data_IF_106958466253
#
_entry.id   IF_106958466253
#
_cell.length_a   1.000
_cell.length_b   1.000
_cell.length_c   1.000
_cell.angle_alpha   90.00
_cell.angle_beta   90.00
_cell.angle_gamma   90.00
#
_symmetry.space_group_name_H-M   'P 1'
#
loop_
_entity.id
_entity.type
_entity.pdbx_description
1 polymer ?
#
# COMPACT_ATOMS: atom_id res chain seq x y z
N UNK A 1 18.89 -6.34 -21.54
CA UNK A 1 19.32 -5.19 -20.45
C UNK A 1 18.84 -4.21 -20.99
N UNK A 2 18.13 -3.73 -19.57
CA UNK A 2 17.58 -1.95 -19.65
C UNK A 2 18.79 -1.28 -20.24
N UNK A 3 17.97 0.10 -20.94
CA UNK A 3 19.01 1.28 -21.48
C UNK A 3 19.34 1.69 -20.17
N UNK A 4 20.62 1.89 -20.02
CA UNK A 4 21.18 2.63 -18.71
C UNK A 4 20.57 3.61 -18.56
N UNK A 5 19.85 5.05 -19.18
CA UNK A 5 19.53 5.50 -19.30
C UNK A 5 18.45 5.68 -18.47
N UNK A 6 17.84 4.45 -18.44
CA UNK A 6 16.43 4.21 -16.95
C UNK A 6 16.92 3.71 -16.37
N UNK A 7 17.94 2.60 -16.07
CA UNK A 7 18.30 2.72 -14.77
C UNK A 7 18.85 3.75 -14.24
N UNK A 8 19.68 4.93 -14.68
CA UNK A 8 20.28 5.50 -14.46
C UNK A 8 18.77 6.98 -13.13
N UNK A 9 18.11 6.97 -14.05
CA UNK A 9 16.55 7.52 -14.07
C UNK A 9 15.73 7.01 -12.61
N UNK A 10 15.76 6.07 -12.92
CA UNK A 10 15.23 4.54 -11.49
C UNK A 10 16.02 5.51 -10.20
N UNK A 11 17.22 5.08 -10.53
CA UNK A 11 18.20 5.67 -8.96
C UNK A 11 18.77 6.92 -8.68
N UNK A 12 18.44 8.34 -9.42
CA UNK A 12 18.22 9.36 -9.27
C UNK A 12 17.00 9.77 -8.45
N UNK A 13 15.22 9.16 -8.82
CA UNK A 13 14.47 9.30 -8.56
C UNK A 13 13.57 8.65 -7.73
N UNK A 14 14.36 7.81 -6.36
CA UNK A 14 13.72 6.85 -5.83
C UNK A 14 13.34 7.25 -4.74
N UNK A 15 13.19 8.76 -4.71
CA UNK A 15 12.25 9.26 -3.32
C UNK A 15 10.95 9.57 -4.03
N UNK A 16 11.16 9.87 -5.14
CA UNK A 16 10.10 10.55 -6.18
C UNK A 16 8.88 9.39 -6.27
N UNK A 17 9.78 8.35 -6.83
CA UNK A 17 9.15 7.58 -7.20
C UNK A 17 8.48 6.67 -5.63
N UNK A 18 8.79 6.44 -4.84
CA UNK A 18 8.45 6.10 -3.54
C UNK A 18 7.17 6.66 -3.41
N UNK A 19 7.18 8.12 -3.37
CA UNK A 19 6.39 8.81 -3.04
C UNK A 19 4.86 8.98 -3.85
N UNK A 20 5.07 8.81 -5.04
CA UNK A 20 4.05 8.54 -6.36
C UNK A 20 3.39 7.22 -5.90
N UNK A 21 4.06 5.99 -5.57
CA UNK A 21 4.05 4.79 -5.09
C UNK A 21 2.46 4.85 -4.00
N UNK A 22 3.48 5.32 -2.78
CA UNK A 22 2.26 5.85 -1.98
C UNK A 22 1.17 6.25 -2.28
N UNK A 23 1.08 7.43 -2.90
CA UNK A 23 -0.15 8.01 -3.69
C UNK A 23 -0.75 7.05 -4.40
N UNK A 24 -0.48 6.08 -5.50
CA UNK A 24 -1.37 5.32 -6.55
C UNK A 24 -1.95 4.40 -5.21
N UNK A 25 -0.74 3.75 -4.47
CA UNK A 25 -1.64 2.40 -3.35
C UNK A 25 -2.54 3.02 -2.96
N UNK A 26 -2.57 4.28 -1.66
CA UNK A 26 -3.66 4.98 -0.90
C UNK A 26 -4.96 5.29 -2.06
N UNK A 27 -4.47 5.77 -3.20
CA UNK A 27 -5.70 6.62 -3.94
C UNK A 27 -6.47 4.92 -4.84
N UNK A 28 -5.44 4.11 -4.41
CA UNK A 28 -6.06 2.37 -5.16
C UNK A 28 -7.00 2.44 -4.32
N UNK A 29 -6.69 2.12 -2.76
CA UNK A 29 -8.14 1.89 -1.78
C UNK A 29 -8.68 3.13 -1.53
N UNK A 30 -8.40 4.18 -2.06
CA UNK A 30 -9.87 5.08 -1.82
C UNK A 30 -10.87 4.87 -2.88
N UNK A 31 -10.45 4.62 -4.13
CA UNK A 31 -10.98 3.96 -5.76
C UNK A 31 -11.91 2.47 -5.32
N UNK A 32 -11.30 1.78 -4.37
CA UNK A 32 -12.25 0.31 -4.45
C UNK A 32 -12.84 0.63 -3.42
N UNK A 33 -12.32 1.65 -2.04
CA UNK A 33 -14.11 1.84 -1.07
C UNK A 33 -14.82 2.96 -1.96
N UNK A 34 -14.89 3.64 -2.89
CA UNK A 34 -15.75 4.14 -3.57
C UNK A 34 -16.75 3.40 -4.57
N UNK A 35 -16.27 2.73 -5.20
CA UNK A 35 -17.15 1.82 -5.79
C UNK A 35 -17.14 0.20 -5.43
N UNK A 36 -17.22 0.12 -4.35
CA UNK A 36 -17.18 -1.61 -3.86
C UNK A 36 -17.48 -1.58 -2.40
N UNK A 37 -17.46 0.04 -1.64
CA UNK A 37 -17.76 -0.03 -0.33
C UNK A 37 -16.54 -0.94 0.50
N UNK A 38 -17.37 -1.84 1.54
CA UNK A 38 -16.94 -2.58 2.70
C UNK A 38 -16.02 -3.81 1.93
N UNK A 39 -16.52 -4.04 1.08
CA UNK A 39 -16.14 -5.70 -0.06
C UNK A 39 -14.79 -4.92 -0.30
N UNK A 40 -15.27 -3.81 -0.89
CA UNK A 40 -13.56 -3.38 -1.57
C UNK A 40 -12.50 -2.74 -1.22
N UNK A 41 -12.61 -2.49 0.38
CA UNK A 41 -12.06 -2.08 1.33
C UNK A 41 -10.84 -3.78 2.17
N UNK A 42 -11.91 -4.49 2.39
CA UNK A 42 -11.75 -6.04 2.56
C UNK A 42 -10.64 -6.84 1.44
N UNK A 43 -10.92 -6.83 0.74
CA UNK A 43 -10.36 -7.24 -0.54
C UNK A 43 -8.93 -6.50 -0.70
N UNK A 44 -8.90 -4.93 -0.50
CA UNK A 44 -8.14 -3.97 -0.68
C UNK A 44 -7.10 -4.49 0.79
N UNK A 45 -7.44 -5.16 1.91
CA UNK A 45 -6.42 -5.19 2.99
C UNK A 45 -5.81 -6.96 2.66
N UNK A 46 -6.43 -7.60 2.22
CA UNK A 46 -5.78 -8.84 1.67
C UNK A 46 -4.99 -8.84 0.66
N UNK A 47 -5.58 -7.94 -0.05
CA UNK A 47 -4.27 -7.75 -1.37
C UNK A 47 -3.08 -7.18 -0.91
N UNK A 48 -3.15 -6.22 0.01
CA UNK A 48 -2.34 -5.45 1.05
C UNK A 48 -1.02 -6.27 1.45
N UNK A 49 -1.87 -7.07 2.28
CA UNK A 49 -1.27 -8.03 3.06
C UNK A 49 -0.42 -9.26 2.22
N UNK A 50 -1.05 -9.51 1.58
CA UNK A 50 -0.34 -10.79 0.40
C UNK A 50 0.90 -9.82 -0.72
N UNK A 51 0.80 -8.68 -1.16
CA UNK A 51 1.59 -7.74 -1.46
C UNK A 51 3.15 -7.16 -0.53
N UNK A 52 2.78 -7.23 0.95
CA UNK A 52 3.42 -7.17 1.81
C UNK A 52 4.53 -7.74 2.70
N UNK A 53 3.70 -9.36 2.22
CA UNK A 53 4.60 -10.45 1.84
C UNK A 53 5.84 -10.79 1.13
N UNK A 54 5.21 -10.17 -0.48
CA UNK A 54 6.05 -10.43 -1.61
C UNK A 54 6.85 -9.42 -1.49
N UNK A 55 6.55 -8.23 -0.92
CA UNK A 55 7.75 -7.11 -1.01
C UNK A 55 8.18 -6.59 0.26
N UNK A 56 7.88 -7.06 1.59
CA UNK A 56 8.37 -6.79 2.65
C UNK A 56 9.73 -7.11 2.57
N UNK A 57 10.32 -7.94 2.48
CA UNK A 57 11.64 -8.28 2.52
C UNK A 57 12.84 -7.52 1.50
N UNK A 58 11.72 -7.09 0.59
CA UNK A 58 12.56 -5.89 -0.52
C UNK A 58 12.47 -4.50 -0.11
N UNK A 59 14.60 -4.48 0.78
CA UNK A 59 14.75 -2.73 1.15
C UNK A 59 15.11 -2.04 -0.13
N UNK A 60 14.81 -1.12 0.23
CA UNK A 60 15.10 0.38 -0.74
C UNK A 60 15.32 1.56 0.22
N UNK A 61 16.55 2.12 -0.46
CA UNK A 61 16.88 3.88 0.44
C UNK A 61 16.62 4.75 -0.04
N UNK A 62 15.68 5.74 0.75
CA UNK A 62 15.10 6.33 0.56
C UNK A 62 15.22 7.79 1.43
N UNK A 63 15.65 8.66 1.09
CA UNK A 63 16.01 10.13 1.92
C UNK A 63 17.54 9.58 2.71
N UNK A 64 18.11 8.79 2.17
CA UNK A 64 19.09 8.25 2.78
C UNK A 64 19.22 7.04 4.13
N UNK A 65 17.79 7.45 4.17
CA UNK A 65 17.78 5.81 5.38
C UNK A 65 16.83 4.45 4.65
N UNK A 66 17.31 3.48 5.17
CA UNK A 66 16.92 2.07 4.55
C UNK A 66 15.49 1.84 5.00
N UNK A 67 14.69 1.54 4.42
CA UNK A 67 13.24 1.12 4.64
C UNK A 67 12.76 0.00 4.05
N UNK A 68 11.61 -0.81 3.98
CA UNK A 68 11.34 -1.59 3.14
C UNK A 68 9.93 -0.90 2.53
N UNK A 69 10.26 -1.58 1.35
CA UNK A 69 9.06 -1.74 0.59
C UNK A 69 7.32 -1.73 1.00
N UNK A 70 7.59 -3.12 1.84
CA UNK A 70 6.53 -3.45 2.59
C UNK A 70 5.93 -2.22 3.30
N UNK A 71 6.24 -1.12 3.95
CA UNK A 71 5.80 -0.29 4.48
C UNK A 71 4.89 0.57 3.85
N UNK A 72 4.85 0.56 2.75
CA UNK A 72 4.01 1.16 1.66
C UNK A 72 2.45 0.66 1.91
N UNK A 73 2.62 -0.95 1.99
CA UNK A 73 1.29 -1.60 1.90
C UNK A 73 0.72 -1.30 3.61
N UNK A 74 1.51 -1.89 4.55
CA UNK A 74 1.38 -1.53 5.78
C UNK A 74 0.46 -0.53 6.41
N UNK A 75 1.09 1.06 5.67
CA UNK A 75 0.19 2.47 5.58
C UNK A 75 -1.49 2.06 4.86
N UNK A 76 -1.48 1.47 3.80
CA UNK A 76 -2.93 1.26 3.03
C UNK A 76 -3.29 0.30 3.96
N UNK A 77 -2.98 -0.98 4.21
CA UNK A 77 -3.97 -1.43 5.24
C UNK A 77 -4.31 -0.92 6.81
N UNK A 78 -3.97 0.31 7.74
CA UNK A 78 -3.47 0.81 8.33
C UNK A 78 -5.18 1.48 7.96
N UNK A 79 -4.77 2.50 7.16
CA UNK A 79 -5.41 3.56 6.07
C UNK A 79 -6.93 2.80 5.68
N UNK A 80 -6.72 1.49 5.42
CA UNK A 80 -8.39 0.94 5.09
C UNK A 80 -9.09 0.67 6.33
N UNK A 81 -8.27 0.26 7.05
CA UNK A 81 -8.57 -0.35 8.45
C UNK A 81 -9.58 0.99 9.27
N UNK A 82 -8.87 2.15 9.08
CA UNK A 82 -9.48 3.46 9.83
C UNK A 82 -10.92 3.90 8.98
N UNK A 83 -10.42 3.82 7.52
CA UNK A 83 -11.44 3.86 7.14
C UNK A 83 -13.10 3.29 6.84
N UNK A 84 -12.62 1.72 6.88
CA UNK A 84 -13.76 0.46 7.44
C UNK A 84 -14.53 0.86 8.59
N UNK A 85 -13.57 1.49 9.69
CA UNK A 85 -13.89 1.66 11.42
C UNK A 85 -14.80 2.91 11.23
N UNK A 86 -14.36 3.73 10.56
CA UNK A 86 -15.26 5.38 10.51
C UNK A 86 -16.30 5.44 9.83
N UNK A 87 -16.53 4.57 8.61
CA UNK A 87 -17.83 4.25 7.98
C UNK A 87 -19.00 3.25 8.09
N UNK A 88 -18.21 1.97 8.32
CA UNK A 88 -19.36 1.30 8.62
C UNK A 88 -19.43 0.67 10.07
N UNK A 89 -19.14 1.14 11.05
CA UNK A 89 -18.06 0.63 12.42
C UNK A 89 -17.57 -0.19 12.90
N UNK A 90 -17.21 -0.35 14.13
CA UNK A 90 -16.04 -1.59 14.70
C UNK A 90 -16.43 -2.82 14.01
N UNK A 91 -17.56 -3.26 14.30
CA UNK A 91 -18.11 -4.71 14.30
C UNK A 91 -18.07 -4.85 12.32
N UNK A 92 -17.64 -4.02 11.82
CA UNK A 92 -17.32 -4.33 9.91
C UNK A 92 -16.07 -4.53 10.21
N UNK A 93 -15.18 -3.96 10.66
CA UNK A 93 -13.77 -3.40 10.85
C UNK A 93 -13.09 -5.28 11.73
N UNK A 94 -13.89 -5.42 12.85
CA UNK A 94 -13.49 -6.96 13.42
C UNK A 94 -13.37 -7.74 11.91
N UNK A 95 -14.84 -8.05 11.56
CA UNK A 95 -14.74 -9.45 10.57
C UNK A 95 -14.01 -8.87 9.51
N UNK A 96 -12.97 -8.12 9.24
CA UNK A 96 -12.38 -7.50 8.30
C UNK A 96 -10.63 -8.39 8.12
N UNK A 97 -10.60 -7.49 9.18
CA UNK A 97 -9.43 -7.94 9.99
C UNK A 97 -9.07 -9.62 10.58
N UNK A 98 -10.46 -10.55 10.88
CA UNK A 98 -10.50 -11.65 11.17
C UNK A 98 -10.54 -12.75 9.94
N UNK A 99 -10.53 -11.99 8.46
CA UNK A 99 -10.84 -12.18 6.82
C UNK A 99 -8.89 -12.46 6.57
N UNK A 100 -8.59 -11.06 6.79
CA UNK A 100 -7.15 -11.05 6.21
C UNK A 100 -5.87 -11.81 7.03
#
# INVERSE_FOLDING_TARGET
MFPEFIEHFFSNNQDLLWLITLFIDLGFTVVMFRFFGREGLLACIVLSILLANLQGPKLTVIFGMQTSLGVIFYSSIFFATDLMSEKFGKQAADKAVMMG
#
